data_IF_680401735803
#
_entry.id   IF_680401735803
#
_cell.length_a   1.000
_cell.length_b   1.000
_cell.length_c   1.000
_cell.angle_alpha   90.00
_cell.angle_beta   90.00
_cell.angle_gamma   90.00
#
_symmetry.space_group_name_H-M   'P 1'
#
loop_
_entity.id
_entity.type
_entity.pdbx_description
1 polymer ?
#
# COMPACT_ATOMS: atom_id res chain seq x y z
N UNK A 1 24.92 -22.96 1.63
CA UNK A 1 23.40 -23.37 0.58
C UNK A 1 22.60 -22.46 0.97
N UNK A 2 22.23 -21.48 -0.20
CA UNK A 2 21.66 -20.50 0.06
C UNK A 2 20.17 -20.69 -0.47
N UNK A 3 19.28 -20.76 0.70
CA UNK A 3 17.84 -21.21 -0.13
C UNK A 3 17.26 -19.77 -0.35
N UNK A 4 16.72 -20.34 -1.76
CA UNK A 4 15.96 -18.98 -2.26
C UNK A 4 14.32 -19.05 -1.89
N UNK A 5 13.31 -18.49 -0.90
CA UNK A 5 12.36 -18.77 -0.69
C UNK A 5 11.41 -18.30 -2.11
N UNK A 6 10.84 -19.11 -2.96
CA UNK A 6 10.09 -18.17 -4.04
C UNK A 6 8.25 -18.09 -3.17
N UNK A 7 8.46 -16.88 -3.16
CA UNK A 7 7.03 -16.56 -2.79
C UNK A 7 5.90 -16.73 -3.40
N UNK A 8 4.68 -17.73 -3.38
CA UNK A 8 3.66 -17.94 -4.42
C UNK A 8 2.98 -17.02 -4.70
N UNK A 9 3.11 -16.44 -6.03
CA UNK A 9 1.96 -15.39 -6.36
C UNK A 9 0.57 -16.15 -6.50
N UNK A 10 -0.58 -15.76 -5.79
CA UNK A 10 -2.00 -16.23 -5.98
C UNK A 10 -2.62 -15.40 -7.29
N UNK A 11 -2.79 -16.50 -8.13
CA UNK A 11 -2.77 -16.15 -9.77
C UNK A 11 -4.64 -17.22 -10.02
N UNK A 12 -5.36 -17.45 -9.46
CA UNK A 12 -6.06 -18.39 -9.42
C UNK A 12 -8.04 -17.21 -9.33
N UNK A 13 -8.60 -17.63 -10.10
CA UNK A 13 -9.77 -16.38 -9.36
C UNK A 13 -10.11 -16.50 -8.14
N UNK A 14 -10.10 -17.70 -7.01
CA UNK A 14 -10.09 -17.26 -5.63
C UNK A 14 -9.56 -16.63 -5.29
N UNK A 15 -8.12 -16.05 -5.94
CA UNK A 15 -7.74 -15.55 -5.50
C UNK A 15 -7.76 -14.07 -5.68
N UNK A 16 -8.50 -13.89 -6.74
CA UNK A 16 -9.44 -12.16 -6.68
C UNK A 16 -10.08 -11.73 -5.40
N UNK A 17 -10.80 -12.82 -4.79
CA UNK A 17 -11.36 -12.01 -3.33
C UNK A 17 -10.48 -11.22 -2.63
N UNK A 18 -9.24 -12.31 -2.28
CA UNK A 18 -8.14 -12.18 -1.27
C UNK A 18 -7.19 -10.27 -1.63
N UNK A 19 -7.33 -10.58 -2.87
CA UNK A 19 -6.57 -9.13 -3.45
C UNK A 19 -7.87 -7.89 -3.12
N UNK A 20 -9.03 -8.48 -3.40
CA UNK A 20 -10.28 -7.22 -3.48
C UNK A 20 -10.31 -6.84 -1.71
N UNK A 21 -10.10 -8.01 -0.57
CA UNK A 21 -10.19 -7.41 0.39
C UNK A 21 -8.43 -6.67 1.11
N UNK A 22 -7.67 -6.93 0.67
CA UNK A 22 -6.56 -6.12 1.41
C UNK A 22 -7.20 -4.56 0.40
N UNK A 23 -7.12 -4.76 -0.98
CA UNK A 23 -7.96 -3.02 -1.82
C UNK A 23 -8.41 -2.28 -0.94
N UNK A 24 -9.32 -2.72 -0.29
CA UNK A 24 -10.71 -2.17 0.37
C UNK A 24 -9.66 -2.13 1.72
N UNK A 25 -8.94 -2.97 2.14
CA UNK A 25 -8.53 -2.57 3.80
C UNK A 25 -7.44 -1.33 3.43
N UNK A 26 -7.19 -1.00 2.06
CA UNK A 26 -6.06 -0.15 2.10
C UNK A 26 -6.38 1.09 1.65
N UNK A 27 -7.71 0.84 0.71
CA UNK A 27 -8.84 2.42 0.43
C UNK A 27 -9.59 2.68 0.41
N UNK A 28 -10.36 2.08 1.81
CA UNK A 28 -11.37 2.38 2.82
C UNK A 28 -11.74 3.53 3.05
N UNK A 29 -10.72 4.20 3.94
CA UNK A 29 -10.21 5.43 4.16
C UNK A 29 -10.54 6.33 3.21
N UNK A 30 -10.32 6.30 1.47
CA UNK A 30 -10.07 7.43 0.63
C UNK A 30 -11.32 7.77 0.33
N UNK A 31 -12.82 6.70 0.19
CA UNK A 31 -13.72 7.54 -0.21
C UNK A 31 -14.53 8.16 0.83
N UNK A 32 -14.22 8.85 1.97
CA UNK A 32 -14.66 9.19 2.70
C UNK A 32 -14.63 11.01 2.82
N UNK A 33 -15.83 11.68 2.75
CA UNK A 33 -16.21 13.22 2.51
C UNK A 33 -14.80 14.26 3.11
N UNK A 34 -14.46 13.32 4.01
CA UNK A 34 -13.20 14.20 5.01
C UNK A 34 -12.13 13.61 4.94
N UNK A 35 -11.98 13.02 4.21
CA UNK A 35 -10.41 12.62 3.65
C UNK A 35 -9.40 13.60 3.54
N UNK A 36 -8.26 13.75 4.42
CA UNK A 36 -7.26 14.65 4.10
C UNK A 36 -6.27 13.69 2.50
N UNK A 37 -5.86 14.42 1.77
CA UNK A 37 -4.70 13.37 1.15
C UNK A 37 -3.38 13.95 1.69
N UNK A 38 -2.37 12.67 1.92
CA UNK A 38 -1.08 12.88 2.38
C UNK A 38 -0.51 14.18 1.66
N UNK A 39 0.54 14.89 2.33
CA UNK A 39 1.22 16.17 1.29
C UNK A 39 2.39 14.95 1.02
N UNK A 40 2.45 15.49 -0.55
CA UNK A 40 3.37 14.73 -1.29
C UNK A 40 4.45 15.89 -2.34
N UNK A 41 3.61 17.38 -1.63
CA UNK A 41 4.21 18.42 -2.32
C UNK A 41 5.98 18.43 -2.45
N UNK A 42 6.68 19.82 -3.15
CA UNK A 42 7.89 19.66 -3.20
C UNK A 42 8.36 20.17 -2.01
N UNK A 43 8.26 20.39 -1.22
CA UNK A 43 8.59 20.28 0.68
C UNK A 43 8.38 19.24 1.18
N UNK A 44 7.38 18.47 0.85
CA UNK A 44 7.20 17.50 2.30
C UNK A 44 8.12 16.56 2.43
N UNK A 45 8.59 16.57 1.60
CA UNK A 45 10.05 14.87 1.45
C UNK A 45 11.50 15.86 1.55
N UNK A 46 11.74 16.64 2.27
CA UNK A 46 12.57 17.78 2.27
C UNK A 46 13.63 16.87 2.89
N UNK A 47 14.70 17.11 2.86
CA UNK A 47 15.89 16.45 4.58
C UNK A 47 15.71 17.49 5.15
N UNK A 48 14.83 16.40 6.29
CA UNK A 48 15.15 17.40 7.81
C UNK A 48 16.64 17.56 8.16
N UNK A 49 16.53 19.10 8.51
CA UNK A 49 17.77 19.50 9.07
C UNK A 49 17.76 18.82 10.31
N UNK A 50 18.92 18.04 10.45
CA UNK A 50 18.78 17.66 12.47
C UNK A 50 19.54 18.86 13.04
N UNK A 51 18.79 19.72 13.73
CA UNK A 51 19.44 20.53 14.62
C UNK A 51 20.23 19.85 15.63
#
# INVERSE_FOLDING_TARGET
SNVTVQKRACNTATCVTHRLADFLSRSGGLGYSNFVPTNVGAQAFGRRKRH
#
